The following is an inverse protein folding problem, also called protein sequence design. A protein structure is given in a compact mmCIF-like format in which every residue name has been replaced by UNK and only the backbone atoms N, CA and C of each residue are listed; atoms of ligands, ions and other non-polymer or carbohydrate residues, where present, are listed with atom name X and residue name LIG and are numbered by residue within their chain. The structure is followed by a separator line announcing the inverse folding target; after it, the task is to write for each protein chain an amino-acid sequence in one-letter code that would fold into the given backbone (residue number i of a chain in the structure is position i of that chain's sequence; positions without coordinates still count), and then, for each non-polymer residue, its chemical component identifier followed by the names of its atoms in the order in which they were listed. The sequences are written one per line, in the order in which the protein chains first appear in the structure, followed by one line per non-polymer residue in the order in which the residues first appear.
data_IF_572546292967
#
_entry.id   IF_572546292967
#
_cell.length_a   1.000
_cell.length_b   1.000
_cell.length_c   1.000
_cell.angle_alpha   90.00
_cell.angle_beta   90.00
_cell.angle_gamma   90.00
#
_symmetry.space_group_name_H-M   'P 1'
#
loop_
_entity.id
_entity.type
_entity.pdbx_description
1 polymer ?
#
# COMPACT_ATOMS: atom_id res chain seq x y z
N UNK A 1 14.01 6.41 3.46
CA UNK A 1 13.74 6.73 5.00
C UNK A 1 12.36 6.77 5.26
N UNK A 2 11.39 6.41 5.22
CA UNK A 2 10.02 7.39 5.58
C UNK A 2 9.73 7.27 6.98
N UNK A 3 8.28 7.66 7.58
CA UNK A 3 7.87 7.47 8.89
C UNK A 3 6.17 7.78 8.70
N UNK A 4 5.76 7.01 9.82
CA UNK A 4 4.36 7.57 9.50
C UNK A 4 3.74 8.36 10.50
N UNK A 5 3.31 9.23 10.59
CA UNK A 5 3.03 10.08 11.42
C UNK A 5 1.26 10.78 11.69
N UNK A 6 0.52 10.47 12.43
CA UNK A 6 -0.80 10.53 12.43
C UNK A 6 -0.78 11.61 13.07
N UNK A 7 -2.25 12.69 12.56
CA UNK A 7 -2.05 13.21 12.86
C UNK A 7 -4.28 13.07 13.15
N UNK A 8 -4.82 13.89 14.10
CA UNK A 8 -6.25 14.26 14.32
C UNK A 8 -6.94 16.09 13.99
N UNK A 9 -7.97 15.63 13.45
CA UNK A 9 -8.42 16.58 13.38
C UNK A 9 -9.34 17.32 14.23
N UNK A 10 -9.10 18.55 14.61
CA UNK A 10 -9.06 19.19 16.23
C UNK A 10 -9.76 20.44 15.52
N UNK A 11 -10.69 20.81 15.62
CA UNK A 11 -11.50 22.66 15.20
C UNK A 11 -10.80 23.01 13.89
N UNK A 12 -10.98 22.02 12.99
CA UNK A 12 -10.80 22.62 11.79
C UNK A 12 -9.17 22.65 11.42
N UNK A 13 -8.25 22.14 12.47
CA UNK A 13 -7.21 21.70 12.01
C UNK A 13 -6.53 20.46 12.22
N UNK A 14 -5.36 20.21 11.76
CA UNK A 14 -4.61 18.65 12.25
C UNK A 14 -3.37 19.22 13.17
N UNK A 15 -3.44 18.26 14.62
CA UNK A 15 -2.83 18.39 15.44
C UNK A 15 -2.23 16.62 15.25
N UNK A 16 -0.81 16.76 16.24
CA UNK A 16 -0.69 15.02 16.40
C UNK A 16 -1.60 14.28 17.09
N UNK A 17 -1.58 13.53 16.18
CA UNK A 17 -2.69 12.29 16.94
C UNK A 17 -2.20 11.75 18.50
N UNK A 18 -0.84 11.81 18.95
CA UNK A 18 -0.69 11.30 20.04
C UNK A 18 1.05 11.92 20.10
N UNK A 19 1.44 12.02 21.60
CA UNK A 19 2.72 12.61 21.85
C UNK A 19 4.37 11.91 21.24
N UNK A 20 3.91 10.66 20.73
CA UNK A 20 4.82 10.15 20.20
C UNK A 20 5.05 10.25 18.54
N UNK A 21 3.51 10.48 18.07
CA UNK A 21 3.50 10.93 16.66
C UNK A 21 5.00 11.78 16.44
N UNK A 22 4.68 13.32 17.72
CA UNK A 22 5.03 14.83 17.51
C UNK A 22 6.11 14.16 17.90
N UNK A 23 6.86 13.35 18.75
CA UNK A 23 8.65 12.78 18.72
C UNK A 23 8.64 12.60 17.49
N UNK A 24 8.11 11.43 16.80
CA UNK A 24 8.46 10.82 15.62
C UNK A 24 8.81 12.35 14.52
N UNK A 25 8.11 12.98 14.48
CA UNK A 25 8.13 14.10 13.07
C UNK A 25 9.47 15.02 13.71
N UNK A 26 9.32 14.78 14.51
CA UNK A 26 10.90 15.92 15.21
C UNK A 26 12.18 14.91 14.96
N UNK A 27 12.07 13.92 15.26
CA UNK A 27 13.17 12.61 14.96
C UNK A 27 13.41 12.99 13.21
N UNK A 28 12.65 12.83 12.52
CA UNK A 28 12.55 13.05 11.54
C UNK A 28 12.96 14.22 10.77
N UNK A 29 12.70 15.62 11.47
CA UNK A 29 12.95 16.88 10.84
C UNK A 29 15.01 16.59 11.11
N UNK A 30 14.79 16.29 12.15
CA UNK A 30 16.48 16.14 12.45
C UNK A 30 17.52 15.18 11.52
N UNK A 31 16.85 14.55 11.05
CA UNK A 31 17.80 13.79 10.09
C UNK A 31 17.73 14.48 8.39
N UNK A 32 17.43 15.75 8.28
CA UNK A 32 16.90 16.33 7.26
C UNK A 32 17.82 17.71 7.10
N UNK A 33 18.62 17.42 5.95
CA UNK A 33 19.67 19.11 6.08
C UNK A 33 18.81 19.83 4.62
N UNK A 34 19.60 21.38 4.85
CA UNK A 34 19.33 22.25 4.07
C UNK A 34 19.29 21.57 2.58
N UNK A 35 18.24 21.90 1.88
CA UNK A 35 17.90 21.36 0.16
C UNK A 35 17.50 20.13 0.13
N UNK A 36 17.22 19.28 1.10
CA UNK A 36 16.45 18.17 1.19
C UNK A 36 14.79 18.26 0.81
N UNK A 37 14.49 17.13 -0.17
CA UNK A 37 13.06 17.47 -0.84
C UNK A 37 12.82 16.47 -0.09
N UNK A 38 11.04 17.03 0.38
CA UNK A 38 10.75 16.01 1.04
C UNK A 38 9.25 15.36 0.24
N UNK A 39 9.07 14.49 0.28
CA UNK A 39 7.54 14.13 -0.37
C UNK A 39 6.64 13.39 1.00
N UNK A 40 5.05 14.57 0.86
CA UNK A 40 4.63 13.93 1.77
C UNK A 40 3.37 13.01 1.08
N UNK A 41 2.64 12.20 2.29
CA UNK A 41 1.03 11.66 1.63
C UNK A 41 0.35 11.64 2.84
N UNK A 42 -0.91 11.77 2.80
CA UNK A 42 -1.79 12.33 4.18
C UNK A 42 -2.98 10.72 3.06
N UNK A 43 -3.86 10.43 4.26
CA UNK A 43 -4.87 9.53 3.65
C UNK A 43 -5.60 9.46 5.33
N UNK A 44 -7.01 9.13 5.03
CA UNK A 44 -7.71 8.75 6.52
C UNK A 44 -7.51 7.72 6.90
N UNK A 45 -7.21 7.84 8.18
CA UNK A 45 -7.20 6.14 8.91
C UNK A 45 -8.44 5.55 8.99
N UNK A 46 -8.63 4.25 8.53
CA UNK A 46 -10.33 3.56 8.69
C UNK A 46 -10.18 2.57 7.93
N UNK A 47 -11.02 2.26 6.90
CA UNK A 47 -10.97 1.59 6.27
C UNK A 47 -9.82 1.76 4.57
N UNK A 48 -9.33 2.88 4.75
CA UNK A 48 -8.56 3.14 3.73
C UNK A 48 -7.36 1.91 4.10
N UNK A 49 -6.77 1.90 2.62
CA UNK A 49 -5.25 1.22 2.18
C UNK A 49 -4.25 2.01 3.63
N UNK A 50 -3.24 1.47 4.18
CA UNK A 50 -2.41 1.97 4.12
C UNK A 50 -1.18 1.47 3.58
N UNK A 51 -0.29 2.51 3.81
CA UNK A 51 0.80 2.69 3.52
C UNK A 51 1.63 0.76 3.19
N UNK A 52 1.47 0.71 5.03
CA UNK A 52 2.37 0.10 5.62
C UNK A 52 2.00 -1.46 4.50
N UNK A 53 0.53 -1.87 4.65
CA UNK A 53 0.16 -2.97 3.93
C UNK A 53 0.47 -2.71 2.15
N UNK A 54 0.33 -1.22 1.60
CA UNK A 54 1.07 -1.74 0.27
C UNK A 54 2.33 -2.13 0.05
N UNK A 55 3.18 -1.13 0.88
CA UNK A 55 4.66 -2.17 1.43
C UNK A 55 4.56 -3.40 1.43
N UNK A 56 3.95 -3.95 2.34
CA UNK A 56 4.18 -5.29 1.87
C UNK A 56 3.92 -5.94 1.30
N UNK A 57 2.54 -5.62 0.17
CA UNK A 57 2.51 -6.97 -0.54
C UNK A 57 3.05 -6.62 -1.58
N UNK A 58 3.83 -4.92 -1.87
CA UNK A 58 5.17 -5.00 -3.01
C UNK A 58 6.69 -5.61 -2.47
N UNK A 59 6.33 -5.85 -1.16
CA UNK A 59 7.91 -6.65 -0.68
C UNK A 59 7.28 -8.24 -1.29
N UNK A 60 6.44 -8.30 -0.97
CA UNK A 60 5.96 -10.08 -1.16
C UNK A 60 6.14 -10.24 -2.53
N UNK A 61 5.35 -9.31 -3.39
CA UNK A 61 5.34 -9.92 -4.87
C UNK A 61 6.95 -9.67 -5.79
N UNK A 62 8.05 -9.05 -4.67
CA UNK A 62 9.61 -9.23 -5.12
C UNK A 62 10.16 -10.66 -4.65
N UNK A 63 9.90 -10.88 -3.81
CA UNK A 63 9.82 -12.46 -3.38
C UNK A 63 9.60 -12.97 -3.85
N UNK A 64 8.01 -13.29 -4.34
CA UNK A 64 7.61 -14.35 -4.97
C UNK A 64 8.50 -14.20 -6.88
N UNK A 65 8.44 -12.91 -7.18
CA UNK A 65 9.18 -13.17 -8.23
C UNK A 65 10.87 -13.60 -8.72
N UNK A 66 11.06 -13.17 -7.47
CA UNK A 66 12.68 -13.33 -7.63
C UNK A 66 12.96 -14.99 -7.23
N UNK A 67 12.02 -15.08 -6.42
CA UNK A 67 11.65 -17.10 -6.14
C UNK A 67 11.09 -17.75 -7.69
N UNK A 68 10.44 -17.48 -8.05
CA UNK A 68 9.53 -17.72 -9.32
C UNK A 68 9.51 -17.79 -10.62
N UNK A 69 10.97 -16.50 -11.01
CA UNK A 69 10.94 -16.01 -12.41
C UNK A 69 9.76 -15.42 -12.95
N UNK A 70 8.80 -15.37 -12.48
CA UNK A 70 7.73 -14.59 -12.97
C UNK A 70 7.99 -12.90 -12.95
N UNK A 71 7.34 -12.20 -13.50
CA UNK A 71 7.75 -10.54 -14.03
C UNK A 71 6.95 -9.90 -12.19
N UNK A 72 7.26 -8.97 -11.61
CA UNK A 72 6.63 -7.92 -10.70
C UNK A 72 5.00 -7.85 -11.61
N UNK A 73 4.90 -7.56 -12.16
CA UNK A 73 3.98 -6.90 -12.72
C UNK A 73 3.00 -8.03 -13.12
N UNK A 74 3.77 -9.02 -13.76
CA UNK A 74 2.88 -10.38 -14.06
C UNK A 74 1.79 -10.83 -13.14
N UNK A 75 2.83 -10.58 -11.37
CA UNK A 75 2.64 -11.59 -10.17
C UNK A 75 1.08 -10.84 -9.80
N UNK A 76 1.43 -9.20 -9.96
CA UNK A 76 0.75 -8.13 -9.02
C UNK A 76 -0.55 -8.07 -9.83
N UNK A 77 -0.49 -8.89 -11.41
CA UNK A 77 -1.81 -8.83 -11.57
C UNK A 77 -2.51 -9.98 -11.27
N UNK A 78 -1.84 -10.94 -11.19
CA UNK A 78 -2.29 -12.64 -11.02
C UNK A 78 -3.37 -12.61 -9.28
N UNK A 79 -2.53 -11.56 -8.50
CA UNK A 79 -3.15 -11.38 -7.18
C UNK A 79 -4.47 -10.36 -7.04
N UNK A 80 -4.40 -9.44 -8.12
CA UNK A 80 -5.82 -8.40 -8.07
C UNK A 80 -7.22 -9.42 -9.19
N UNK A 81 -6.40 -10.08 -9.86
CA UNK A 81 -7.35 -10.95 -10.53
C UNK A 81 -8.07 -11.99 -9.42
N UNK A 82 -7.10 -12.37 -8.91
CA UNK A 82 -7.75 -13.47 -7.70
C UNK A 82 -8.85 -12.60 -6.91
N UNK A 83 -8.20 -11.71 -6.26
CA UNK A 83 -9.21 -10.85 -4.94
C UNK A 83 -10.05 -10.25 -5.81
N UNK A 84 -10.22 -9.98 -7.17
CA UNK A 84 -11.42 -9.54 -7.78
C UNK A 84 -11.28 -7.69 -7.43
N UNK A 85 -9.90 -7.48 -7.94
CA UNK A 85 -9.69 -6.06 -7.28
C UNK A 85 -9.82 -5.21 -8.75
N UNK A 86 -11.18 -5.27 -9.35
CA UNK A 86 -11.51 -4.31 -10.93
C UNK A 86 -12.33 -3.51 -10.20
N UNK A 87 -12.33 -2.69 -11.71
CA UNK A 87 -12.72 -1.42 -11.24
C UNK A 87 -13.27 -1.32 -12.63
N UNK A 88 -14.92 -1.70 -13.09
CA UNK A 88 -15.90 -1.50 -14.56
C UNK A 88 -15.81 -0.13 -15.01
N UNK A 89 -15.35 0.08 -16.06
CA UNK A 89 -16.01 1.26 -16.69
C UNK A 89 -16.61 1.39 -17.70
N UNK A 90 -17.36 2.51 -18.07
CA UNK A 90 -18.28 2.53 -19.52
C UNK A 90 -17.39 3.74 -20.58
N UNK A 91 -16.23 3.56 -21.61
CA UNK A 91 -15.90 3.98 -22.32
C UNK A 91 -16.40 4.13 -23.79
N UNK A 92 -16.56 5.18 -24.45
CA UNK A 92 -16.79 5.16 -25.57
C UNK A 92 -18.65 3.91 -25.81
N UNK A 93 -19.08 3.99 -25.31
CA UNK A 93 -20.44 2.94 -25.33
C UNK A 93 -19.91 1.13 -24.72
N UNK A 94 -18.03 1.42 -24.66
CA UNK A 94 -18.04 -0.03 -24.08
C UNK A 94 -17.39 0.08 -22.92
N UNK A 95 -17.65 -1.56 -22.37
CA UNK A 95 -17.65 -2.23 -21.07
C UNK A 95 -16.28 -2.17 -20.97
N UNK A 96 -15.26 -1.67 -20.21
CA UNK A 96 -13.69 -1.57 -19.78
C UNK A 96 -13.56 -2.19 -18.40
N UNK A 97 -12.96 -3.34 -18.37
CA UNK A 97 -12.34 -3.77 -17.04
C UNK A 97 -10.60 -3.33 -17.02
N UNK A 98 -10.84 -2.75 -15.61
CA UNK A 98 -9.40 -2.35 -15.07
C UNK A 98 -8.96 -2.91 -14.04
N UNK A 99 -7.62 -3.24 -13.78
CA UNK A 99 -7.01 -3.55 -12.40
C UNK A 99 -7.08 -1.99 -11.37
N UNK A 100 -8.02 -2.87 -10.34
CA UNK A 100 -7.72 -1.59 -8.99
C UNK A 100 -6.29 -1.51 -8.38
N UNK A 101 -6.03 0.02 -8.85
CA UNK A 101 -4.95 0.28 -7.82
C UNK A 101 -5.14 -0.07 -6.19
N UNK A 102 -3.75 -0.24 -5.79
CA UNK A 102 -3.79 -0.62 -4.31
C UNK A 102 -4.09 0.73 -3.26
N UNK A 103 -3.25 2.00 -3.86
CA UNK A 103 -3.99 3.31 -3.21
C UNK A 103 -5.52 3.55 -2.90
N UNK A 104 -6.42 2.89 -4.22
CA UNK A 104 -7.55 2.61 -3.85
C UNK A 104 -8.73 1.98 -3.26
N UNK A 105 -7.47 0.77 -2.97
CA UNK A 105 -8.70 -0.16 -1.99
C UNK A 105 -8.36 -0.37 -0.84
N UNK A 106 -9.34 -0.48 -0.43
CA UNK A 106 -9.94 -0.48 1.66
C UNK A 106 -8.61 -1.03 1.88
N UNK A 107 -8.74 -1.06 3.69
CA UNK A 107 -7.76 -2.10 4.84
C UNK A 107 -8.05 -3.56 4.67
N UNK A 108 -9.44 -3.52 3.97
CA UNK A 108 -10.32 -5.13 3.89
C UNK A 108 -9.77 -5.87 2.49
N UNK A 109 -9.51 -5.08 1.11
CA UNK A 109 -9.51 -5.64 -0.07
C UNK A 109 -8.28 -5.47 -0.11
N UNK A 110 -7.25 -4.78 0.43
CA UNK A 110 -5.39 -5.33 0.73
C UNK A 110 -5.06 -6.55 1.59
N UNK A 111 -5.93 -6.54 2.70
CA UNK A 111 -5.85 -7.43 3.65
C UNK A 111 -6.12 -8.95 2.91
N UNK A 112 -6.83 -9.03 1.79
CA UNK A 112 -7.03 -10.41 0.97
C UNK A 112 -6.09 -9.82 -0.15
N UNK A 113 -5.87 -9.26 -0.16
CA UNK A 113 -4.12 -9.18 -1.47
C UNK A 113 -3.27 -9.61 -0.87
N UNK A 114 -2.96 -9.67 0.86
CA UNK A 114 -1.70 -9.59 1.28
C UNK A 114 -2.24 -11.45 1.48
N UNK A 115 -3.07 -11.70 1.72
CA UNK A 115 -3.68 -13.59 1.52
C UNK A 115 -3.43 -14.04 0.75
N UNK A 116 -3.82 -13.52 -0.43
CA UNK A 116 -3.26 -13.88 -2.01
C UNK A 116 -2.32 -14.11 -2.29
N UNK A 117 -1.35 -13.18 -1.73
CA UNK A 117 0.17 -13.22 -2.08
C UNK A 117 0.83 -14.60 -1.14
N UNK A 118 0.20 -14.54 -0.14
CA UNK A 118 0.80 -15.52 1.12
C UNK A 118 0.37 -17.08 0.09
N UNK A 119 -0.50 -17.03 -0.55
CA UNK A 119 -1.38 -18.07 -1.25
C UNK A 119 -0.40 -19.30 -2.18
N UNK A 120 -0.09 -17.73 -3.12
CA UNK A 120 0.49 -17.87 -4.48
C UNK A 120 2.09 -18.34 -4.25
N UNK A 121 2.41 -17.56 -2.73
CA UNK A 121 3.84 -18.84 -2.29
C UNK A 121 3.44 -20.11 -2.17
N UNK A 122 2.80 -20.45 -1.52
CA UNK A 122 1.98 -21.70 -0.93
C UNK A 122 2.08 -22.47 -2.17
N UNK A 123 1.08 -22.26 -3.07
CA UNK A 123 1.43 -22.81 -4.67
C UNK A 123 2.56 -23.09 -5.29
N UNK A 124 3.94 -21.71 -4.83
CA UNK A 124 4.97 -21.96 -5.95
C UNK A 124 6.25 -22.67 -4.72
N UNK A 125 5.65 -23.19 -3.38
CA UNK A 125 6.95 -23.65 -2.50
C UNK A 125 7.90 -22.58 -1.94
N UNK A 126 6.85 -21.54 -2.36
CA UNK A 126 7.63 -20.03 -1.39
C UNK A 126 7.18 -19.58 -0.51
N UNK A 127 7.96 -19.59 1.09
CA UNK A 127 7.64 -19.30 1.94
C UNK A 127 7.82 -17.40 2.16
N UNK A 128 6.52 -17.17 2.32
CA UNK A 128 6.88 -15.22 2.69
C UNK A 128 6.96 -15.13 3.95
N UNK A 129 8.06 -14.29 3.86
CA UNK A 129 7.96 -13.52 5.10
C UNK A 129 6.93 -12.62 5.83
#
# INVERSE_FOLDING_TARGET
MYSIIKRKMVNGKLEFATAADQVRYQRFLATLKDGDIVEEFTEVCGNNATVAQIARIHAMLRELSAYTGHGFEELKSMVKERTGLVVHKIEDEKEIYELKSFAYCSRQELSQAIDACIHLGELFNCQLA
#
